data_IF_518350976226
#
_entry.id   IF_518350976226
#
_cell.length_a   1.000
_cell.length_b   1.000
_cell.length_c   1.000
_cell.angle_alpha   90.00
_cell.angle_beta   90.00
_cell.angle_gamma   90.00
#
_symmetry.space_group_name_H-M   'P 1'
#
loop_
_entity.id
_entity.type
_entity.pdbx_description
1 polymer ?
#
# COMPACT_ATOMS: atom_id res chain seq x y z
N UNK A 1 -22.12 89.53 23.05
CA UNK A 1 -21.86 88.76 21.68
C UNK A 1 -21.40 86.99 22.02
N UNK A 2 -22.55 86.84 21.79
CA UNK A 2 -22.85 85.46 21.66
C UNK A 2 -22.59 84.80 20.50
N UNK A 3 -21.58 83.71 20.22
CA UNK A 3 -21.02 82.84 19.29
C UNK A 3 -21.65 81.76 19.44
N UNK A 4 -22.31 81.60 18.56
CA UNK A 4 -23.58 80.38 18.06
C UNK A 4 -22.13 79.41 17.55
N UNK A 5 -21.67 77.77 18.03
CA UNK A 5 -20.89 77.04 17.45
C UNK A 5 -22.19 76.12 16.58
N UNK A 6 -22.10 75.91 15.47
CA UNK A 6 -23.14 75.00 14.74
C UNK A 6 -21.68 73.80 14.39
N UNK A 7 -22.51 72.45 14.88
CA UNK A 7 -22.20 71.28 14.86
C UNK A 7 -21.96 70.72 13.41
N UNK A 8 -21.08 70.75 12.30
CA UNK A 8 -21.05 69.88 11.06
C UNK A 8 -21.62 68.50 11.34
N UNK A 9 -22.44 68.68 10.93
CA UNK A 9 -23.02 66.49 10.65
C UNK A 9 -22.42 65.82 9.34
N UNK A 10 -21.37 65.41 9.91
CA UNK A 10 -20.64 64.83 8.43
C UNK A 10 -20.90 63.23 8.59
N UNK A 11 -22.04 63.16 7.40
CA UNK A 11 -22.71 62.04 7.22
C UNK A 11 -22.02 61.17 6.56
N UNK A 12 -20.92 59.71 7.38
CA UNK A 12 -20.55 58.99 6.74
C UNK A 12 -21.50 57.86 5.77
N UNK A 13 -21.04 58.05 4.96
CA UNK A 13 -21.87 57.24 3.94
C UNK A 13 -21.17 55.39 3.63
N UNK A 14 -21.63 54.38 3.98
CA UNK A 14 -20.70 53.42 4.31
C UNK A 14 -21.41 53.03 2.90
N UNK A 15 -20.25 52.81 2.03
CA UNK A 15 -20.76 51.87 0.95
C UNK A 15 -20.55 50.38 1.34
N UNK A 16 -21.47 49.86 1.53
CA UNK A 16 -21.47 48.61 1.43
C UNK A 16 -21.14 47.74 0.57
N UNK A 17 -19.64 47.48 -0.04
CA UNK A 17 -19.58 46.80 -0.67
C UNK A 17 -20.71 45.10 -0.82
N UNK A 18 -22.01 44.91 -1.62
CA UNK A 18 -22.34 43.64 -1.60
C UNK A 18 -21.35 42.79 -2.50
N UNK A 19 -20.47 41.64 -2.16
CA UNK A 19 -20.40 40.76 -2.79
C UNK A 19 -20.98 40.03 -3.19
N UNK A 20 -21.19 39.79 -4.66
CA UNK A 20 -22.33 39.47 -4.97
C UNK A 20 -21.46 37.51 -5.22
N UNK A 21 -22.84 36.98 -4.77
CA UNK A 21 -22.29 35.70 -4.36
C UNK A 21 -22.78 35.30 -6.00
N UNK A 22 -21.96 34.18 -6.24
CA UNK A 22 -21.73 33.57 -7.51
C UNK A 22 -23.26 32.28 -7.24
N UNK A 23 -24.15 32.73 -8.00
CA UNK A 23 -25.50 31.98 -8.24
C UNK A 23 -24.76 30.59 -8.97
N UNK A 24 -24.84 29.64 -7.45
CA UNK A 24 -24.45 27.84 -8.06
C UNK A 24 -25.96 27.76 -8.96
N UNK A 25 -25.13 27.06 -10.14
CA UNK A 25 -26.51 26.90 -11.25
C UNK A 25 -26.97 25.26 -10.59
N UNK A 26 -28.02 24.58 -11.54
CA UNK A 26 -28.45 23.26 -10.48
C UNK A 26 -27.84 22.14 -10.80
N UNK A 27 -27.23 21.71 -9.83
CA UNK A 27 -26.59 20.37 -9.43
C UNK A 27 -26.85 19.34 -10.96
N UNK A 28 -26.04 18.36 -11.20
CA UNK A 28 -26.22 17.40 -12.14
C UNK A 28 -27.61 16.93 -11.85
N UNK A 29 -28.04 17.05 -13.66
CA UNK A 29 -29.67 15.72 -13.56
C UNK A 29 -29.26 14.23 -13.71
N UNK A 30 -29.87 13.13 -13.73
CA UNK A 30 -30.16 12.27 -13.40
C UNK A 30 -29.61 11.58 -14.28
N UNK A 31 -29.63 12.40 -15.91
CA UNK A 31 -29.15 11.22 -17.78
C UNK A 31 -27.23 11.82 -17.52
N UNK A 32 -26.89 13.23 -16.98
CA UNK A 32 -26.12 13.49 -16.57
C UNK A 32 -24.63 12.31 -15.83
N UNK A 33 -25.27 11.42 -15.47
CA UNK A 33 -24.30 10.82 -14.67
C UNK A 33 -24.94 9.34 -14.68
N UNK A 34 -25.76 9.11 -16.19
CA UNK A 34 -25.61 7.76 -16.99
C UNK A 34 -23.81 7.73 -17.92
N UNK A 35 -23.65 5.96 -17.57
CA UNK A 35 -22.89 5.58 -18.18
C UNK A 35 -23.08 3.94 -19.24
N UNK A 36 -22.11 4.03 -19.71
CA UNK A 36 -21.88 2.72 -20.37
C UNK A 36 -20.62 1.74 -19.54
N UNK A 37 -20.64 0.58 -19.39
CA UNK A 37 -19.72 -0.32 -19.16
C UNK A 37 -19.63 -1.43 -20.03
N UNK A 38 -18.92 -1.42 -20.86
CA UNK A 38 -18.59 -2.40 -22.10
C UNK A 38 -17.52 -3.09 -21.60
N UNK A 39 -16.90 -4.54 -21.85
CA UNK A 39 -16.11 -5.18 -21.88
C UNK A 39 -15.10 -4.90 -23.20
N UNK A 40 -14.10 -4.78 -23.36
CA UNK A 40 -12.96 -4.61 -24.74
C UNK A 40 -13.07 -5.96 -25.04
N UNK A 41 -12.96 -6.19 -26.60
CA UNK A 41 -12.81 -6.93 -27.58
C UNK A 41 -11.95 -7.76 -27.50
N UNK A 42 -10.25 -7.45 -26.70
CA UNK A 42 -9.50 -8.20 -26.55
C UNK A 42 -9.71 -8.71 -25.28
N UNK A 43 -9.85 -8.52 -24.12
CA UNK A 43 -10.31 -9.13 -22.71
C UNK A 43 -11.41 -8.59 -21.85
N UNK A 44 -12.21 -9.78 -22.11
CA UNK A 44 -13.76 -9.57 -21.05
C UNK A 44 -13.59 -8.97 -19.35
N UNK A 45 -12.50 -8.97 -19.07
CA UNK A 45 -11.78 -8.21 -18.07
C UNK A 45 -11.69 -6.95 -17.42
N UNK A 46 -11.56 -6.39 -19.32
CA UNK A 46 -11.31 -4.69 -19.29
C UNK A 46 -12.39 -4.30 -19.76
N UNK A 47 -12.64 -3.52 -18.55
CA UNK A 47 -14.36 -2.77 -18.82
C UNK A 47 -13.64 -1.77 -19.21
N UNK A 48 -14.28 -0.63 -20.92
CA UNK A 48 -14.52 0.27 -20.90
C UNK A 48 -16.05 1.10 -20.84
N UNK A 49 -15.56 2.04 -19.51
CA UNK A 49 -16.09 2.82 -18.99
C UNK A 49 -16.63 4.31 -20.12
N UNK A 50 -17.67 4.78 -20.19
CA UNK A 50 -18.04 6.02 -21.18
C UNK A 50 -19.27 6.60 -20.07
N UNK A 51 -18.96 7.96 -19.41
CA UNK A 51 -20.11 8.47 -19.49
C UNK A 51 -20.75 9.53 -20.60
N UNK A 52 -22.03 9.70 -20.76
CA UNK A 52 -23.53 10.13 -21.42
C UNK A 52 -23.00 11.31 -21.39
N UNK A 53 -22.58 12.33 -20.80
CA UNK A 53 -22.72 13.76 -20.25
C UNK A 53 -20.73 14.06 -20.88
N UNK A 54 -20.11 14.39 -21.54
CA UNK A 54 -19.17 14.98 -22.20
C UNK A 54 -18.43 16.43 -20.95
N UNK A 55 -19.88 17.42 -20.88
CA UNK A 55 -19.55 18.71 -20.37
C UNK A 55 -19.25 18.49 -18.62
N UNK A 56 -19.55 17.15 -18.22
CA UNK A 56 -19.57 17.44 -16.50
C UNK A 56 -17.94 17.20 -15.77
N UNK A 57 -17.75 17.26 -14.95
CA UNK A 57 -16.31 16.95 -14.50
C UNK A 57 -16.93 15.27 -14.09
N UNK A 58 -16.20 14.06 -14.13
CA UNK A 58 -16.47 12.35 -14.06
C UNK A 58 -15.05 12.26 -12.75
N UNK A 59 -15.54 11.47 -12.00
CA UNK A 59 -15.27 10.75 -11.20
C UNK A 59 -15.69 8.70 -11.01
N UNK A 60 -14.91 8.24 -11.17
CA UNK A 60 -14.88 6.44 -10.84
C UNK A 60 -14.53 5.96 -9.96
N UNK A 61 -15.50 5.65 -9.49
CA UNK A 61 -15.14 3.98 -8.50
C UNK A 61 -15.15 3.00 -9.42
N UNK A 62 -14.34 1.77 -9.32
CA UNK A 62 -14.64 0.43 -10.27
C UNK A 62 -15.12 -0.49 -9.26
N UNK A 63 -15.50 0.01 -8.22
CA UNK A 63 -15.71 -1.53 -6.87
C UNK A 63 -14.49 -2.34 -6.85
N UNK A 64 -13.66 -2.20 -7.25
CA UNK A 64 -12.52 -3.25 -7.11
C UNK A 64 -11.19 -2.76 -6.62
N UNK A 65 -11.75 -1.07 -6.01
CA UNK A 65 -10.57 -0.62 -4.84
C UNK A 65 -9.54 0.40 -5.84
N UNK A 66 -10.00 0.32 -7.36
CA UNK A 66 -9.48 1.29 -8.14
C UNK A 66 -10.31 2.47 -8.48
N UNK A 67 -9.82 3.80 -8.88
CA UNK A 67 -10.55 4.51 -8.96
C UNK A 67 -9.92 5.54 -10.47
N UNK A 68 -11.24 6.20 -11.46
CA UNK A 68 -10.15 6.91 -12.29
C UNK A 68 -11.21 8.14 -12.54
N UNK A 69 -10.66 8.96 -13.50
CA UNK A 69 -11.41 10.26 -13.78
C UNK A 69 -11.54 10.69 -15.36
N UNK A 70 -12.36 11.65 -15.79
CA UNK A 70 -12.40 11.95 -17.24
C UNK A 70 -13.83 11.50 -17.28
N UNK A 71 -14.08 11.76 -18.72
CA UNK A 71 -15.15 11.20 -18.78
C UNK A 71 -15.57 9.55 -19.83
N UNK A 72 -14.14 9.63 -20.22
CA UNK A 72 -13.85 7.87 -20.28
C UNK A 72 -12.94 7.16 -19.38
N UNK A 73 -12.92 6.10 -18.86
CA UNK A 73 -12.12 5.52 -18.44
C UNK A 73 -11.94 3.70 -18.90
N UNK A 74 -11.04 3.40 -17.78
CA UNK A 74 -10.00 1.62 -18.09
C UNK A 74 -11.06 1.50 -17.03
N UNK A 75 -11.34 0.15 -16.51
CA UNK A 75 -10.67 -0.71 -15.41
C UNK A 75 -10.74 -2.20 -15.53
N UNK A 76 -10.21 -2.58 -14.81
CA UNK A 76 -9.29 -3.72 -15.28
C UNK A 76 -9.68 -4.63 -13.99
N UNK A 77 -10.31 -5.67 -13.99
CA UNK A 77 -10.59 -6.55 -13.41
C UNK A 77 -9.71 -7.96 -13.00
N UNK A 78 -8.93 -8.38 -12.56
CA UNK A 78 -7.82 -9.41 -12.79
C UNK A 78 -9.07 -10.50 -12.10
N UNK A 79 -9.69 -10.53 -11.13
CA UNK A 79 -10.25 -11.76 -10.09
C UNK A 79 -11.74 -11.72 -10.62
N UNK A 80 -12.48 -12.76 -11.11
CA UNK A 80 -13.74 -12.91 -11.47
C UNK A 80 -14.82 -12.85 -10.14
N UNK A 81 -16.05 -11.95 -10.02
CA UNK A 81 -16.66 -11.55 -9.44
C UNK A 81 -17.95 -10.66 -9.74
N UNK A 82 -18.60 -10.01 -8.60
CA UNK A 82 -19.48 -9.16 -9.34
C UNK A 82 -18.98 -7.92 -8.13
N UNK A 83 -18.76 -6.34 -9.37
CA UNK A 83 -18.37 -5.33 -9.26
C UNK A 83 -19.18 -4.15 -8.97
N UNK A 84 -19.54 -3.34 -8.49
CA UNK A 84 -20.13 -2.24 -8.53
C UNK A 84 -19.65 -0.79 -8.37
N UNK A 85 -19.32 -0.37 -10.27
CA UNK A 85 -19.25 0.54 -10.53
C UNK A 85 -19.91 2.17 -10.44
N UNK A 86 -19.52 3.21 -9.55
CA UNK A 86 -20.06 4.34 -9.55
C UNK A 86 -19.04 5.35 -10.43
N UNK A 87 -20.13 6.09 -10.92
CA UNK A 87 -20.11 7.26 -11.76
C UNK A 87 -20.81 8.35 -10.42
N UNK A 88 -19.68 9.39 -10.62
CA UNK A 88 -19.83 10.77 -9.58
C UNK A 88 -19.56 11.82 -10.84
N UNK A 89 -20.88 12.29 -11.27
CA UNK A 89 -20.44 14.06 -11.88
C UNK A 89 -20.64 14.86 -11.44
N UNK A 90 -19.82 15.63 -11.29
CA UNK A 90 -19.93 17.16 -10.77
C UNK A 90 -20.03 18.11 -12.12
N UNK A 91 -20.78 19.11 -11.53
CA UNK A 91 -20.54 20.75 -12.03
C UNK A 91 -20.62 22.22 -10.80
N UNK A 92 -20.93 23.33 -11.39
CA UNK A 92 -20.92 24.36 -10.19
C UNK A 92 -22.39 24.17 -9.86
N UNK A 93 -23.23 23.82 -9.34
CA UNK A 93 -24.41 23.92 -9.29
C UNK A 93 -23.93 22.62 -7.79
N UNK A 94 -23.28 21.61 -7.84
CA UNK A 94 -23.35 20.08 -7.17
C UNK A 94 -22.73 18.49 -7.80
N UNK A 95 -23.10 17.63 -7.67
CA UNK A 95 -22.70 16.45 -7.84
C UNK A 95 -23.92 15.15 -7.86
N UNK A 96 -23.97 14.62 -8.73
CA UNK A 96 -24.33 13.54 -8.87
C UNK A 96 -24.40 12.48 -9.01
N UNK A 97 -24.14 11.10 -8.11
CA UNK A 97 -23.98 9.44 -8.42
C UNK A 97 -25.02 8.56 -9.27
N UNK A 98 -24.28 7.87 -9.94
CA UNK A 98 -25.25 6.42 -10.33
C UNK A 98 -24.23 5.23 -10.11
N UNK A 99 -24.86 4.22 -10.60
CA UNK A 99 -24.46 2.59 -10.04
C UNK A 99 -24.33 2.09 -10.95
N UNK A 100 -23.67 0.90 -11.78
CA UNK A 100 -23.84 0.07 -12.41
C UNK A 100 -23.03 -1.02 -11.69
N UNK A 101 -23.71 -2.70 -12.07
CA UNK A 101 -23.50 -4.11 -11.45
C UNK A 101 -22.28 -4.53 -12.86
N UNK A 102 -21.49 -5.08 -12.20
CA UNK A 102 -20.66 -5.72 -13.97
C UNK A 102 -20.35 -7.21 -12.96
N UNK A 103 -19.86 -8.42 -14.15
CA UNK A 103 -19.65 -9.29 -13.37
C UNK A 103 -18.91 -9.83 -14.42
N UNK A 104 -17.52 -10.26 -13.80
CA UNK A 104 -16.65 -11.15 -14.49
C UNK A 104 -16.23 -12.49 -14.19
N UNK A 105 -16.51 -13.08 -14.97
CA UNK A 105 -17.24 -14.83 -15.05
C UNK A 105 -15.52 -15.18 -14.63
N UNK A 106 -14.45 -15.31 -14.91
CA UNK A 106 -13.26 -15.85 -14.82
C UNK A 106 -12.18 -14.72 -14.67
N UNK A 107 -10.76 -15.21 -13.51
CA UNK A 107 -9.66 -14.80 -12.98
C UNK A 107 -8.55 -15.40 -13.98
N UNK A 108 -8.12 -13.65 -14.03
CA UNK A 108 -7.04 -13.45 -14.94
C UNK A 108 -5.92 -12.88 -14.87
N UNK A 109 -5.35 -13.70 -13.95
CA UNK A 109 -3.77 -13.04 -13.31
C UNK A 109 -2.77 -12.75 -14.21
N UNK A 110 -3.12 -12.61 -15.68
CA UNK A 110 -1.97 -12.14 -16.40
C UNK A 110 -2.34 -10.68 -16.29
N UNK A 111 -3.16 -10.27 -15.84
CA UNK A 111 -4.03 -8.56 -15.89
C UNK A 111 -3.05 -8.16 -14.76
N UNK A 112 -2.19 -8.52 -13.95
CA UNK A 112 -1.23 -8.64 -12.56
C UNK A 112 -0.15 -8.93 -13.27
N UNK A 113 0.63 -8.51 -14.39
CA UNK A 113 1.85 -8.67 -15.20
C UNK A 113 2.42 -7.28 -14.44
N UNK A 114 2.95 -7.61 -13.36
CA UNK A 114 4.37 -6.45 -12.74
C UNK A 114 5.29 -6.76 -12.33
N UNK A 115 6.01 -6.25 -13.39
CA UNK A 115 7.59 -6.99 -12.96
C UNK A 115 8.02 -6.88 -11.58
N UNK A 116 7.52 -6.60 -10.28
CA UNK A 116 7.67 -6.98 -9.04
C UNK A 116 7.15 -7.96 -8.13
N UNK A 117 5.83 -8.38 -9.25
CA UNK A 117 4.75 -9.46 -8.80
C UNK A 117 5.59 -10.85 -9.16
N UNK A 118 6.61 -10.39 -10.64
CA UNK A 118 6.59 -11.87 -11.42
C UNK A 118 8.00 -12.40 -10.40
N UNK A 119 8.70 -11.41 -9.85
CA UNK A 119 10.03 -11.44 -8.89
C UNK A 119 9.53 -12.09 -7.60
N UNK A 120 8.34 -11.29 -7.04
CA UNK A 120 8.43 -11.97 -5.92
C UNK A 120 7.43 -13.22 -5.71
N UNK A 121 6.72 -13.43 -6.18
CA UNK A 121 5.88 -14.56 -6.61
C UNK A 121 5.78 -15.83 -7.75
N UNK A 122 6.56 -15.43 -8.77
CA UNK A 122 6.96 -15.86 -9.98
C UNK A 122 5.67 -15.51 -11.32
N UNK A 123 5.12 -15.37 -11.01
CA UNK A 123 4.19 -14.26 -11.75
C UNK A 123 3.27 -14.91 -11.99
N UNK A 124 2.14 -14.80 -12.97
CA UNK A 124 1.04 -15.26 -13.87
C UNK A 124 1.73 -16.29 -14.35
N UNK A 125 2.41 -16.28 -15.06
CA UNK A 125 2.99 -17.15 -16.47
C UNK A 125 3.86 -18.03 -15.66
N UNK A 126 4.06 -18.18 -14.43
CA UNK A 126 4.69 -18.97 -13.49
C UNK A 126 4.31 -19.57 -12.50
N UNK A 127 4.46 -20.19 -11.27
CA UNK A 127 3.86 -20.71 -10.24
C UNK A 127 2.86 -19.83 -9.58
N UNK A 128 3.18 -18.69 -9.89
CA UNK A 128 1.96 -17.64 -8.78
C UNK A 128 2.54 -17.76 -7.14
N UNK A 129 3.35 -18.19 -7.10
CA UNK A 129 3.86 -18.36 -5.55
C UNK A 129 5.68 -18.19 -5.60
N UNK A 130 5.58 -18.03 -4.73
CA UNK A 130 7.49 -18.23 -3.93
C UNK A 130 7.98 -18.22 -2.89
N UNK A 131 8.48 -19.48 -2.54
CA UNK A 131 8.82 -19.49 -1.45
C UNK A 131 10.70 -18.58 -0.56
N UNK A 132 10.80 -17.55 0.23
CA UNK A 132 11.65 -16.95 0.23
C UNK A 132 12.23 -17.55 2.11
N UNK A 133 13.52 -17.61 2.23
CA UNK A 133 14.02 -17.93 3.26
C UNK A 133 15.40 -16.60 3.56
N UNK A 134 16.03 -16.49 5.14
CA UNK A 134 17.34 -16.19 5.39
C UNK A 134 18.04 -17.17 4.45
N UNK A 135 18.87 -15.75 3.59
CA UNK A 135 20.07 -16.30 2.82
C UNK A 135 20.96 -16.37 3.93
N UNK A 136 21.01 -17.17 5.24
CA UNK A 136 22.32 -17.45 6.31
C UNK A 136 23.79 -17.62 5.86
N UNK A 137 23.58 -18.00 4.43
CA UNK A 137 25.04 -18.41 4.20
C UNK A 137 26.09 -17.58 3.77
N UNK A 138 25.33 -16.13 3.56
CA UNK A 138 25.72 -15.11 2.94
C UNK A 138 25.93 -14.00 4.05
N UNK A 139 27.14 -13.40 4.30
CA UNK A 139 27.69 -12.18 5.48
C UNK A 139 27.21 -11.31 4.74
N UNK A 140 26.39 -10.38 6.05
CA UNK A 140 25.78 -9.45 5.46
C UNK A 140 23.67 -9.69 5.28
N UNK A 141 23.54 -11.26 5.24
CA UNK A 141 22.35 -11.28 5.68
C UNK A 141 21.36 -11.10 6.52
N UNK A 142 22.05 -10.48 7.66
CA UNK A 142 21.06 -9.42 8.95
C UNK A 142 21.96 -8.82 9.03
N UNK A 143 21.81 -7.37 9.57
CA UNK A 143 22.39 -6.33 10.39
C UNK A 143 21.58 -5.05 10.51
N UNK A 144 22.26 -4.20 11.31
CA UNK A 144 21.80 -2.56 11.65
C UNK A 144 22.18 -1.87 11.51
N UNK A 145 21.98 -1.05 11.47
CA UNK A 145 22.28 0.45 10.56
C UNK A 145 21.62 2.03 11.55
N UNK A 146 22.19 3.29 11.45
CA UNK A 146 21.03 4.70 12.12
C UNK A 146 19.84 4.49 11.63
N UNK A 147 19.00 5.04 11.80
CA UNK A 147 17.89 6.40 11.61
C UNK A 147 17.61 7.04 12.15
N UNK A 148 18.25 8.31 11.32
CA UNK A 148 18.41 8.20 9.75
C UNK A 148 19.68 7.65 9.27
N UNK A 149 19.60 7.30 8.00
CA UNK A 149 20.42 7.03 7.01
C UNK A 149 21.75 7.98 7.25
N UNK A 150 22.87 6.93 7.42
CA UNK A 150 23.52 8.32 7.46
C UNK A 150 24.14 8.72 6.20
N UNK A 151 25.27 9.01 5.38
CA UNK A 151 26.02 9.69 4.44
C UNK A 151 26.57 7.79 3.47
N UNK A 152 26.67 7.27 3.78
CA UNK A 152 26.73 5.96 3.82
C UNK A 152 25.21 5.08 2.60
N UNK A 153 24.50 5.46 3.15
CA UNK A 153 23.15 4.96 2.43
C UNK A 153 22.38 4.13 3.23
N UNK A 154 21.75 3.17 2.28
CA UNK A 154 20.84 2.27 2.94
C UNK A 154 22.01 0.52 3.26
N UNK A 155 22.66 0.55 4.87
CA UNK A 155 23.91 -0.33 4.42
C UNK A 155 23.74 -0.75 6.22
N UNK A 156 23.90 -2.10 6.42
CA UNK A 156 23.98 -2.39 8.30
C UNK A 156 25.43 -1.85 8.63
N UNK A 157 25.39 -0.43 8.54
CA UNK A 157 26.66 0.50 8.87
C UNK A 157 27.21 -0.24 10.66
N UNK A 158 25.79 -0.56 11.52
CA UNK A 158 26.71 -0.60 12.49
C UNK A 158 27.37 -2.07 13.30
N UNK A 159 26.43 -3.33 12.39
CA UNK A 159 26.57 -4.37 12.51
C UNK A 159 26.30 -5.53 11.36
N UNK A 160 26.79 -5.90 10.73
CA UNK A 160 26.41 -7.35 9.64
C UNK A 160 27.02 -8.43 10.13
N UNK A 161 25.53 -9.58 10.72
CA UNK A 161 26.19 -11.04 10.65
C UNK A 161 27.17 -11.61 9.42
N UNK A 162 28.11 -12.25 10.36
CA UNK A 162 29.15 -13.27 9.25
C UNK A 162 28.00 -14.29 8.76
N UNK A 163 28.38 -15.31 7.75
CA UNK A 163 27.77 -16.32 7.42
C UNK A 163 27.23 -17.38 8.39
N UNK A 164 26.04 -17.89 8.59
CA UNK A 164 25.44 -18.39 9.35
C UNK A 164 25.87 -18.22 10.99
N UNK A 165 25.82 -16.50 11.27
CA UNK A 165 26.97 -16.19 12.71
C UNK A 165 25.31 -16.55 13.78
N UNK A 166 23.83 -16.69 13.57
CA UNK A 166 23.21 -16.70 14.58
C UNK A 166 22.11 -17.94 14.36
N UNK A 167 22.98 -18.80 14.82
CA UNK A 167 22.40 -20.45 14.34
C UNK A 167 21.27 -20.92 15.24
N UNK A 168 20.16 -21.45 15.26
CA UNK A 168 18.89 -21.68 16.14
C UNK A 168 18.56 -20.32 16.84
N UNK A 169 17.85 -19.11 16.34
CA UNK A 169 17.42 -18.10 16.63
C UNK A 169 16.24 -18.09 16.04
N UNK A 170 15.29 -18.68 15.85
CA UNK A 170 13.92 -18.96 14.84
C UNK A 170 14.37 -18.36 14.01
N UNK A 171 15.14 -17.42 13.31
CA UNK A 171 14.48 -16.61 12.31
C UNK A 171 15.19 -17.37 10.97
N UNK A 172 16.39 -18.31 10.81
CA UNK A 172 16.98 -19.57 10.50
C UNK A 172 16.50 -20.33 9.77
N UNK A 173 15.37 -20.48 9.96
CA UNK A 173 14.26 -21.81 9.51
C UNK A 173 12.80 -21.48 9.27
N UNK A 174 12.60 -19.60 9.30
CA UNK A 174 11.27 -19.46 8.81
C UNK A 174 11.21 -19.50 7.47
N UNK A 175 10.23 -19.34 6.79
CA UNK A 175 9.79 -19.38 5.80
C UNK A 175 8.88 -18.39 5.27
N UNK A 176 8.92 -18.21 4.10
CA UNK A 176 7.68 -16.69 3.58
C UNK A 176 7.41 -16.72 2.65
N UNK A 177 6.09 -17.35 2.37
CA UNK A 177 5.31 -17.67 1.28
C UNK A 177 4.37 -16.13 0.98
N UNK A 178 4.86 -15.94 -0.64
CA UNK A 178 4.48 -14.85 -1.26
C UNK A 178 3.19 -15.57 -2.14
N UNK A 179 2.01 -15.12 -2.78
CA UNK A 179 1.20 -15.90 -3.36
C UNK A 179 0.72 -14.33 -4.20
N UNK A 180 0.56 -14.49 -5.56
CA UNK A 180 0.21 -13.29 -6.49
C UNK A 180 -1.56 -13.90 -6.70
N UNK A 181 -2.48 -14.64 -6.26
CA UNK A 181 -3.55 -14.98 -6.06
C UNK A 181 -3.87 -14.39 -4.82
N UNK A 182 -4.80 -13.23 -4.99
CA UNK A 182 -5.60 -12.56 -3.80
C UNK A 182 -4.30 -12.11 -2.92
N UNK A 183 -3.47 -11.64 -3.41
CA UNK A 183 -2.36 -11.18 -2.68
C UNK A 183 -1.86 -11.76 -1.40
N UNK A 184 -2.09 -13.06 -0.92
CA UNK A 184 -1.92 -13.87 0.28
C UNK A 184 -0.71 -13.85 0.32
N UNK A 185 -0.21 -13.99 1.74
CA UNK A 185 0.76 -14.12 2.40
C UNK A 185 0.68 -15.34 3.44
N UNK A 186 1.81 -16.11 3.86
CA UNK A 186 2.24 -16.99 4.85
C UNK A 186 3.86 -17.22 5.75
N UNK A 187 3.43 -16.83 6.33
CA UNK A 187 4.57 -16.85 7.41
C UNK A 187 5.12 -18.49 8.27
N UNK A 188 5.57 -18.99 7.88
CA UNK A 188 6.02 -20.78 8.63
C UNK A 188 7.16 -20.11 9.83
N UNK A 189 7.04 -20.39 10.94
CA UNK A 189 7.55 -20.09 12.35
C UNK A 189 8.58 -21.49 12.31
N UNK A 190 7.95 -22.34 12.36
CA UNK A 190 8.46 -23.70 12.99
C UNK A 190 8.13 -23.92 14.23
N UNK A 191 7.07 -22.79 14.96
CA UNK A 191 7.44 -22.19 16.29
C UNK A 191 7.68 -21.28 17.34
N UNK A 192 8.98 -20.45 16.53
CA UNK A 192 9.30 -19.70 17.15
C UNK A 192 9.97 -18.83 16.13
N UNK A 193 10.12 -17.42 16.60
CA UNK A 193 10.50 -16.33 15.76
C UNK A 193 12.02 -16.11 16.62
N UNK A 194 12.32 -14.63 15.60
CA UNK A 194 13.52 -13.41 16.93
C UNK A 194 13.18 -12.65 16.18
N UNK A 195 13.16 -11.75 17.79
CA UNK A 195 12.52 -10.40 18.26
C UNK A 195 13.56 -9.58 18.49
N UNK A 196 13.64 -8.72 18.64
CA UNK A 196 14.34 -7.24 19.19
C UNK A 196 14.01 -7.36 20.77
N UNK A 197 14.62 -7.24 21.72
CA UNK A 197 14.87 -7.62 23.15
C UNK A 197 13.52 -6.20 23.89
N UNK A 198 13.46 -5.13 23.21
CA UNK A 198 12.66 -4.40 23.65
C UNK A 198 11.09 -5.30 23.59
N UNK A 199 11.04 -5.64 22.59
CA UNK A 199 9.60 -6.41 22.78
C UNK A 199 9.26 -7.93 23.30
N UNK A 200 10.37 -8.47 24.21
CA UNK A 200 10.41 -9.67 24.97
C UNK A 200 8.82 -9.40 25.56
N UNK A 201 8.98 -8.49 26.58
CA UNK A 201 7.66 -8.75 27.56
C UNK A 201 6.07 -8.33 26.56
N UNK A 202 6.16 -8.49 25.50
CA UNK A 202 4.89 -8.49 24.66
C UNK A 202 4.65 -10.02 23.94
N UNK A 203 6.02 -10.90 24.21
CA UNK A 203 6.23 -11.76 23.92
C UNK A 203 6.08 -13.50 24.91
N UNK A 204 5.29 -13.78 25.47
CA UNK A 204 5.08 -14.37 26.23
C UNK A 204 5.91 -16.10 26.22
N UNK A 205 6.66 -16.36 27.08
CA UNK A 205 7.62 -17.49 26.88
C UNK A 205 8.92 -17.16 25.94
N UNK A 206 9.76 -15.79 25.86
CA UNK A 206 10.61 -15.34 25.08
C UNK A 206 11.83 -15.79 26.19
N UNK A 207 12.78 -16.21 25.48
CA UNK A 207 14.05 -16.30 26.26
C UNK A 207 15.47 -15.47 25.58
N UNK A 208 16.14 -15.06 26.63
CA UNK A 208 17.57 -14.54 25.85
C UNK A 208 17.82 -15.46 25.16
N UNK A 209 18.59 -15.36 23.52
CA UNK A 209 18.94 -15.89 22.39
C UNK A 209 19.81 -15.15 21.37
N UNK A 210 21.23 -15.20 21.74
CA UNK A 210 22.17 -14.41 20.58
C UNK A 210 22.31 -13.58 20.39
N UNK A 211 22.24 -12.83 21.83
CA UNK A 211 22.01 -10.91 21.89
C UNK A 211 20.63 -10.33 21.79
N UNK A 212 19.40 -10.98 21.38
CA UNK A 212 18.17 -10.90 21.51
C UNK A 212 17.00 -11.95 22.25
N UNK A 213 16.36 -12.16 21.40
CA UNK A 213 15.24 -13.00 21.97
C UNK A 213 14.43 -13.89 20.96
N UNK A 214 14.60 -15.52 21.10
CA UNK A 214 13.90 -16.17 20.73
C UNK A 214 12.61 -16.77 21.35
N UNK A 215 10.98 -16.44 20.58
CA UNK A 215 10.05 -16.24 21.19
C UNK A 215 9.18 -17.29 20.59
N UNK A 216 8.34 -17.94 21.24
CA UNK A 216 7.22 -18.76 20.53
C UNK A 216 6.36 -18.32 19.73
N UNK A 217 6.15 -18.36 18.88
CA UNK A 217 4.73 -18.00 17.82
C UNK A 217 4.56 -18.94 16.77
N UNK A 218 3.05 -18.82 16.70
CA UNK A 218 2.48 -20.06 15.78
C UNK A 218 2.33 -19.24 14.08
N UNK A 219 2.60 -20.34 13.13
CA UNK A 219 2.31 -19.93 11.90
C UNK A 219 1.03 -18.66 11.41
N UNK A 220 1.35 -18.26 10.83
CA UNK A 220 0.70 -16.92 10.16
C UNK A 220 0.47 -17.12 8.69
N UNK A 221 -0.80 -17.81 8.63
CA UNK A 221 -1.45 -18.34 7.21
C UNK A 221 -2.61 -17.55 6.51
N UNK A 222 -2.79 -17.05 5.37
CA UNK A 222 -3.53 -16.65 4.90
C UNK A 222 -3.46 -15.15 5.22
N UNK A 223 -2.50 -14.46 5.18
CA UNK A 223 -2.46 -13.50 5.62
C UNK A 223 -2.72 -12.78 4.56
N UNK A 224 -2.15 -11.08 3.94
CA UNK A 224 -2.12 -10.27 3.36
C UNK A 224 -0.74 -9.17 3.00
N UNK A 225 0.03 -9.46 1.79
CA UNK A 225 0.57 -8.52 1.24
C UNK A 225 -0.05 -7.51 0.29
N UNK A 226 1.31 -6.36 0.52
CA UNK A 226 0.65 -5.10 -0.42
C UNK A 226 1.68 -4.49 -1.07
N UNK A 227 1.87 -4.11 -2.08
CA UNK A 227 3.53 -3.69 -2.82
C UNK A 227 2.60 -2.43 -2.93
N UNK A 228 3.66 -1.13 -2.59
CA UNK A 228 3.84 0.35 -2.72
C UNK A 228 4.78 0.48 -3.44
N UNK A 229 4.57 1.19 -5.08
CA UNK A 229 5.36 1.30 -5.93
C UNK A 229 5.51 2.85 -5.29
N UNK A 230 7.08 3.57 -6.07
CA UNK A 230 7.20 5.21 -5.71
C UNK A 230 8.60 5.28 -5.87
N UNK A 231 8.69 6.65 -5.47
CA UNK A 231 10.22 6.78 -4.91
C UNK A 231 10.99 5.89 -4.08
N UNK A 232 10.35 5.06 -3.22
CA UNK A 232 10.59 4.18 -2.22
C UNK A 232 9.60 2.59 -2.43
N UNK A 233 10.03 1.56 -2.75
CA UNK A 233 9.02 0.29 -3.28
C UNK A 233 9.24 -0.05 -1.86
N UNK A 234 7.54 -0.75 -0.99
CA UNK A 234 7.55 -1.12 0.28
C UNK A 234 6.67 -2.08 -0.17
N UNK A 235 7.23 -3.32 0.97
CA UNK A 235 6.01 -4.15 0.88
C UNK A 235 5.41 -4.19 2.50
N UNK A 236 4.44 -4.06 2.75
CA UNK A 236 3.08 -3.90 3.74
C UNK A 236 2.79 -5.68 4.04
N UNK A 237 2.99 -6.29 5.30
CA UNK A 237 2.44 -7.19 5.53
C UNK A 237 0.94 -6.91 6.56
N UNK A 238 0.10 -8.01 6.69
CA UNK A 238 -0.84 -7.69 7.54
C UNK A 238 -1.12 -8.04 8.74
N UNK A 239 -1.71 -7.58 9.78
CA UNK A 239 -1.17 -7.55 11.56
C UNK A 239 -1.00 -9.97 11.85
N UNK A 240 0.10 -9.33 12.74
CA UNK A 240 0.49 -10.63 13.10
C UNK A 240 1.65 -11.42 11.86
N UNK A 241 1.67 -10.69 10.80
CA UNK A 241 2.59 -11.20 9.78
C UNK A 241 3.58 -10.12 9.89
N UNK A 242 5.45 -10.78 9.29
CA UNK A 242 6.82 -9.73 9.76
C UNK A 242 7.48 -11.09 8.62
N UNK A 243 8.76 -10.19 8.02
CA UNK A 243 10.06 -10.89 7.65
C UNK A 243 10.74 -10.66 8.32
N UNK A 244 11.69 -12.04 8.67
CA UNK A 244 12.71 -11.68 9.69
C UNK A 244 12.77 -11.20 10.85
N UNK A 245 13.92 -10.62 11.47
CA UNK A 245 13.88 -10.24 12.60
C UNK A 245 12.62 -9.12 13.05
N UNK A 246 11.80 -9.61 13.98
CA UNK A 246 10.66 -8.41 14.36
C UNK A 246 11.00 -7.21 15.32
N UNK A 247 11.31 -6.10 14.73
CA UNK A 247 10.95 -4.86 15.34
C UNK A 247 9.84 -4.29 15.72
N UNK A 248 8.62 -4.94 15.78
CA UNK A 248 7.74 -4.29 15.91
C UNK A 248 6.93 -3.30 14.45
N UNK A 249 7.56 -3.62 13.71
CA UNK A 249 7.08 -3.37 12.39
C UNK A 249 6.89 -4.47 11.04
N UNK A 250 5.90 -4.26 10.20
CA UNK A 250 5.29 -5.07 9.14
C UNK A 250 5.47 -4.51 7.64
N UNK A 251 6.14 -3.20 7.71
CA UNK A 251 6.56 -2.53 6.41
C UNK A 251 8.30 -2.41 6.26
N UNK A 252 7.92 -2.90 5.36
CA UNK A 252 9.76 -3.65 4.34
C UNK A 252 10.02 -2.44 3.13
N UNK A 253 10.86 -1.52 3.18
CA UNK A 253 11.09 -1.13 1.91
C UNK A 253 12.40 -2.06 0.84
N UNK A 254 12.10 -2.15 -0.03
CA UNK A 254 12.94 -2.99 -0.80
C UNK A 254 14.12 -2.08 -1.49
N UNK A 255 15.28 -2.75 -1.26
CA UNK A 255 16.73 -1.95 -1.91
C UNK A 255 16.93 -2.94 -3.06
N UNK A 256 16.61 -4.44 -2.87
CA UNK A 256 16.98 -5.14 -4.15
C UNK A 256 15.74 -6.06 -4.10
N UNK A 257 15.61 -6.40 -5.62
CA UNK A 257 14.79 -7.57 -5.88
C UNK A 257 15.12 -8.30 -7.23
N UNK A 258 15.51 -9.77 -6.99
CA UNK A 258 15.73 -10.28 -8.46
C UNK A 258 14.84 -11.48 -8.17
N UNK A 259 15.04 -12.56 -9.39
CA UNK A 259 14.39 -13.67 -9.78
C UNK A 259 14.47 -14.44 -8.04
N UNK A 260 15.68 -14.39 -7.34
CA UNK A 260 15.95 -15.26 -6.48
C UNK A 260 16.43 -14.83 -5.36
N UNK A 261 17.08 -13.28 -4.93
CA UNK A 261 17.14 -13.05 -4.04
C UNK A 261 16.31 -11.44 -3.87
N UNK A 262 16.30 -10.91 -2.43
CA UNK A 262 15.45 -10.02 -2.27
C UNK A 262 16.23 -9.32 -1.06
N UNK A 263 16.51 -8.18 -0.62
CA UNK A 263 17.22 -7.57 0.57
C UNK A 263 16.55 -6.47 0.40
N UNK A 264 15.86 -6.14 1.83
CA UNK A 264 14.79 -5.37 2.70
C UNK A 264 15.00 -4.34 3.67
N UNK A 265 15.17 -3.55 3.77
CA UNK A 265 15.32 -2.37 5.32
C UNK A 265 14.06 -1.82 5.61
N UNK A 266 13.81 -1.93 6.79
CA UNK A 266 13.30 -1.94 8.04
C UNK A 266 13.24 -1.12 9.22
N UNK A 267 12.21 -0.09 10.03
CA UNK A 267 12.39 0.64 11.37
C UNK A 267 12.50 -0.38 12.07
N UNK A 268 12.48 0.46 13.01
CA UNK A 268 12.31 -0.20 14.62
C UNK A 268 10.71 0.64 15.41
N UNK A 269 10.23 -0.36 16.17
CA UNK A 269 8.88 0.66 16.37
C UNK A 269 9.42 1.57 17.47
N UNK A 270 10.06 1.56 18.04
CA UNK A 270 10.64 3.06 18.63
C UNK A 270 11.68 4.29 17.65
N UNK A 271 11.81 4.16 16.52
CA UNK A 271 12.90 4.76 15.82
C UNK A 271 14.16 4.24 15.94
N UNK A 272 15.00 5.01 15.45
CA UNK A 272 16.34 5.43 15.76
C UNK A 272 17.57 4.15 14.91
N UNK A 273 16.86 3.04 14.76
CA UNK A 273 17.34 1.76 13.87
C UNK A 273 16.76 1.36 12.75
N UNK A 274 17.36 1.01 11.76
CA UNK A 274 17.26 0.69 10.52
C UNK A 274 17.78 -0.75 10.81
N UNK A 275 17.22 -1.93 10.60
CA UNK A 275 17.50 -2.90 10.07
C UNK A 275 17.43 -3.98 8.78
N UNK A 276 18.42 -4.56 8.31
CA UNK A 276 18.58 -5.17 6.95
C UNK A 276 18.49 -6.98 7.22
N UNK A 277 17.64 -7.36 6.04
CA UNK A 277 17.59 -8.83 5.63
C UNK A 277 17.59 -8.87 4.60
N UNK A 278 18.20 -9.75 4.12
CA UNK A 278 18.78 -10.69 2.73
C UNK A 278 17.78 -11.86 2.78
N UNK A 279 17.08 -11.93 1.70
CA UNK A 279 16.51 -13.23 2.03
C UNK A 279 16.33 -13.87 0.35
N UNK A 280 16.74 -15.76 -0.07
CA UNK A 280 16.59 -15.86 -1.08
C UNK A 280 15.41 -16.89 -1.39
N UNK A 281 14.93 -17.12 -2.65
CA UNK A 281 14.26 -18.31 -3.14
C UNK A 281 14.54 -19.97 -2.34
N UNK A 282 13.79 -20.26 -1.72
CA UNK A 282 13.81 -21.88 -1.24
C UNK A 282 14.12 -22.72 -2.98
#
# INVERSE_FOLDING_TARGET
MLKLFLPSLFLLILFSCQKERPVMGPPPSVSDAQFTATPTDTNANIIQLVASNPEVICRWDFGNGTKGEGTSAVAIYPYAGTYTITLTVFNKGGSRSSTQEITIAQTDLGLLDNPFYNKLTGGANGPGFKTWVLDSANSGHFGVGPDPESALGPVPEWWAAGANEKPGCGLYDDKYIFYLNGFKFDMITNGDVYIHNSLAASFPGSFQNLGDFTAPYQDQLNKSWTLTEGTENTITLSNGAFLGFYTGVNTYRILDLTDSTMTLQYGHHAGGLKWYIRLKTE
#
